data_IF_087961225751
#
_entry.id   IF_087961225751
#
_cell.length_a   1.000
_cell.length_b   1.000
_cell.length_c   1.000
_cell.angle_alpha   90.00
_cell.angle_beta   90.00
_cell.angle_gamma   90.00
#
_symmetry.space_group_name_H-M   'P 1'
#
loop_
_entity.id
_entity.type
_entity.pdbx_description
1 polymer ?
#
# COMPACT_ATOMS: atom_id res chain seq x y z
N UNK A 1 -18.19 -0.80 18.00
CA UNK A 1 -17.98 0.30 16.83
C UNK A 1 -16.64 0.45 16.60
N UNK A 2 -16.28 0.77 15.26
CA UNK A 2 -15.03 1.88 14.46
C UNK A 2 -14.09 1.08 14.43
N UNK A 3 -13.18 0.75 13.47
CA UNK A 3 -13.18 1.15 12.05
C UNK A 3 -13.51 0.18 11.04
N UNK A 4 -13.65 0.71 9.94
CA UNK A 4 -13.65 -0.06 9.05
C UNK A 4 -12.09 0.25 8.22
N UNK A 5 -11.18 -0.50 8.71
CA UNK A 5 -9.86 -0.60 7.88
C UNK A 5 -10.23 -1.66 6.78
N UNK A 6 -10.77 -1.02 5.55
CA UNK A 6 -10.56 -1.26 4.18
C UNK A 6 -9.36 -1.45 3.63
N UNK A 7 -8.18 -0.93 4.18
CA UNK A 7 -7.19 -1.36 3.78
C UNK A 7 -6.87 -2.61 3.95
N UNK A 8 -7.18 -3.04 5.07
CA UNK A 8 -6.84 -3.82 5.91
C UNK A 8 -7.59 -5.41 5.31
N UNK A 9 -8.41 -5.19 5.08
CA UNK A 9 -9.47 -6.04 4.06
C UNK A 9 -8.96 -6.50 2.90
N UNK A 10 -8.61 -5.31 2.35
CA UNK A 10 -8.02 -5.90 0.78
C UNK A 10 -6.26 -6.24 0.60
N UNK A 11 -6.11 -6.20 1.58
CA UNK A 11 -4.72 -6.72 1.92
C UNK A 11 -4.47 -8.59 2.39
N UNK A 12 -6.03 -8.72 3.12
CA UNK A 12 -6.09 -9.94 3.81
C UNK A 12 -6.66 -10.75 2.25
N UNK A 13 -7.69 -9.69 1.75
CA UNK A 13 -8.05 -10.85 0.48
C UNK A 13 -6.88 -10.95 -0.30
N UNK A 14 -6.11 -10.09 -0.73
CA UNK A 14 -4.93 -10.83 -1.50
C UNK A 14 -4.05 -11.54 -0.96
N UNK A 15 -4.32 -11.85 0.10
CA UNK A 15 -3.34 -12.91 1.26
C UNK A 15 -2.01 -12.55 2.00
N UNK A 16 -1.82 -10.98 1.56
CA UNK A 16 -0.76 -9.97 2.00
C UNK A 16 -1.19 -9.95 3.38
N UNK A 17 0.11 -10.40 4.17
CA UNK A 17 0.25 -9.29 5.96
C UNK A 17 0.04 -8.24 5.78
N UNK A 18 -0.88 -8.08 6.58
CA UNK A 18 -1.38 -6.35 7.00
C UNK A 18 0.06 -5.86 8.03
N UNK A 19 0.76 -5.65 7.28
CA UNK A 19 1.90 -4.46 7.65
C UNK A 19 1.42 -3.26 8.23
N UNK A 20 2.09 -2.36 8.96
CA UNK A 20 2.27 -0.66 8.95
C UNK A 20 2.48 -0.25 7.43
N UNK A 21 3.57 -0.21 7.35
CA UNK A 21 3.57 0.31 5.73
C UNK A 21 2.85 -0.40 4.81
N UNK A 22 2.43 -1.11 4.34
CA UNK A 22 1.88 -2.03 3.83
C UNK A 22 0.56 -1.32 3.68
N UNK A 23 -0.37 -0.77 5.05
CA UNK A 23 -1.88 -0.19 5.11
C UNK A 23 -1.59 1.16 5.19
N UNK A 24 -0.63 2.10 5.27
CA UNK A 24 -0.51 3.30 5.10
C UNK A 24 -0.33 3.62 3.55
N UNK A 25 0.24 2.57 2.72
CA UNK A 25 0.76 2.90 1.32
C UNK A 25 -0.66 2.85 1.06
N UNK A 26 -1.23 1.44 1.07
CA UNK A 26 -2.84 1.05 0.91
C UNK A 26 -3.92 2.56 1.00
N UNK A 27 -3.79 2.79 2.30
CA UNK A 27 -4.72 3.85 2.92
C UNK A 27 -4.49 5.14 1.52
N UNK A 28 -2.77 5.53 1.46
CA UNK A 28 -2.85 6.84 0.33
C UNK A 28 -3.14 6.53 -0.64
N UNK A 29 -3.34 5.31 -1.59
CA UNK A 29 -3.69 4.87 -3.01
C UNK A 29 -5.17 4.77 -2.77
N UNK A 30 -5.50 4.34 -1.70
CA UNK A 30 -7.53 4.42 -1.80
C UNK A 30 -7.65 6.00 -1.09
N UNK A 31 -7.20 6.81 -1.03
CA UNK A 31 -7.59 8.14 -0.64
C UNK A 31 -7.40 9.04 -1.49
N UNK A 32 -6.07 8.72 -2.58
CA UNK A 32 -5.76 9.25 -3.48
C UNK A 32 -6.86 8.83 -5.00
N UNK A 33 -7.98 10.22 -5.74
CA UNK A 33 -7.49 10.10 -6.65
C UNK A 33 -7.23 9.72 -8.17
N UNK A 34 -6.22 9.71 -8.44
CA UNK A 34 -5.14 10.24 -9.01
C UNK A 34 -3.86 9.03 -8.85
N UNK A 35 -3.61 8.18 -9.58
CA UNK A 35 -2.52 7.10 -9.55
C UNK A 35 -1.03 7.97 -9.14
N UNK A 36 -0.81 7.80 -7.91
CA UNK A 36 0.47 8.18 -7.31
C UNK A 36 1.71 7.73 -7.64
N UNK A 37 2.83 8.41 -8.16
CA UNK A 37 4.29 7.73 -8.36
C UNK A 37 4.34 6.68 -7.54
N UNK A 38 5.47 5.96 -7.11
CA UNK A 38 6.05 5.10 -6.15
C UNK A 38 7.14 6.64 -5.23
N UNK A 39 7.27 7.38 -5.90
CA UNK A 39 7.89 8.84 -5.22
C UNK A 39 7.04 9.50 -4.85
N UNK A 40 6.44 9.48 -5.41
CA UNK A 40 5.05 10.95 -4.78
C UNK A 40 4.73 9.83 -2.91
N UNK A 41 4.26 8.69 -3.58
CA UNK A 41 3.64 7.42 -2.01
C UNK A 41 4.88 7.73 -0.57
N UNK A 42 5.89 7.64 -1.73
CA UNK A 42 7.11 7.48 -0.65
C UNK A 42 7.54 8.77 -0.15
N UNK A 43 7.60 9.82 -0.84
CA UNK A 43 7.82 11.35 -0.09
C UNK A 43 6.56 11.82 0.86
N UNK A 44 5.46 11.11 0.64
CA UNK A 44 4.18 11.46 1.57
C UNK A 44 4.25 10.72 2.56
N UNK A 45 4.99 9.15 2.93
CA UNK A 45 4.85 8.77 3.88
C UNK A 45 6.36 8.62 4.48
N UNK A 46 7.47 9.04 3.82
CA UNK A 46 8.68 9.05 5.01
C UNK A 46 8.29 9.82 5.75
N UNK A 47 7.46 11.06 5.51
CA UNK A 47 7.61 12.06 6.54
C UNK A 47 6.62 11.46 8.16
N UNK A 48 5.68 11.11 7.65
CA UNK A 48 4.88 9.77 8.60
C UNK A 48 5.65 8.70 9.22
N UNK A 49 6.59 7.83 8.46
CA UNK A 49 7.72 6.88 8.83
C UNK A 49 8.93 7.04 8.10
N UNK A 50 9.68 7.77 8.86
CA UNK A 50 10.89 7.70 8.16
C UNK A 50 11.69 6.77 8.44
N UNK A 51 11.56 5.26 8.83
CA UNK A 51 12.15 3.82 9.02
C UNK A 51 11.58 3.21 7.49
N UNK A 52 10.69 3.94 6.50
CA UNK A 52 10.04 3.26 5.18
C UNK A 52 11.19 3.55 4.39
N UNK A 53 11.67 2.93 3.42
CA UNK A 53 12.71 2.87 2.53
C UNK A 53 12.05 2.87 1.16
N UNK A 54 12.53 3.25 0.05
CA UNK A 54 11.92 3.34 -1.48
C UNK A 54 11.74 1.73 -1.58
N UNK A 55 12.66 1.14 -1.86
CA UNK A 55 12.34 -0.17 -1.95
C UNK A 55 10.86 -1.12 -1.86
N UNK A 56 10.84 -0.53 -0.37
CA UNK A 56 9.24 -0.81 0.36
C UNK A 56 8.44 -0.61 -0.30
N UNK A 57 8.29 0.32 -0.69
CA UNK A 57 7.34 1.39 -1.20
C UNK A 57 7.16 0.42 -3.38
N UNK A 58 8.03 0.38 -3.80
CA UNK A 58 7.71 -0.33 -4.91
C UNK A 58 7.38 -1.83 -4.43
N UNK A 59 8.13 -2.25 -3.43
CA UNK A 59 7.98 -3.80 -3.78
C UNK A 59 6.22 -3.54 -2.97
N UNK A 60 5.77 -3.07 -2.05
CA UNK A 60 4.38 -3.08 -1.71
C UNK A 60 3.29 -2.49 -3.01
N UNK A 61 3.88 -2.01 -4.24
CA UNK A 61 3.31 -1.20 -5.12
C UNK A 61 3.30 -2.37 -5.76
N UNK A 62 4.42 -3.03 -6.84
CA UNK A 62 4.41 -4.29 -7.42
C UNK A 62 3.72 -5.54 -6.76
N UNK A 63 3.38 -6.05 -5.03
CA UNK A 63 2.37 -6.72 -4.95
C UNK A 63 0.85 -6.61 -5.03
N UNK A 64 0.71 -4.95 -4.86
CA UNK A 64 -0.67 -4.52 -5.29
C UNK A 64 -1.19 -4.71 -6.86
N UNK A 65 -0.12 -4.43 -7.61
CA UNK A 65 -0.32 -4.67 -9.42
C UNK A 65 -0.32 -6.06 -9.85
N UNK A 66 0.66 -6.69 -9.03
CA UNK A 66 0.73 -8.53 -9.51
C UNK A 66 -0.58 -9.29 -9.33
N UNK A 67 -1.27 -8.67 -8.46
CA UNK A 67 -2.95 -9.31 -8.01
C UNK A 67 -3.73 -9.27 -9.82
N UNK A 68 -3.00 -8.81 -10.60
CA UNK A 68 -3.96 -8.40 -12.25
C UNK A 68 -3.18 -9.11 -13.56
N UNK A 69 -2.30 -9.69 -12.93
CA UNK A 69 -1.34 -10.78 -14.08
C UNK A 69 -1.97 -12.34 -13.40
N UNK A 70 -2.32 -13.18 -13.74
CA UNK A 70 -2.67 -14.66 -13.84
C UNK A 70 -1.23 -15.26 -13.57
N UNK A 71 -0.69 -15.99 -12.40
CA UNK A 71 -0.46 -17.18 -12.15
C UNK A 71 -1.13 -18.69 -12.77
N UNK A 72 -0.98 -18.91 -13.72
CA UNK A 72 -1.46 -20.07 -14.48
C UNK A 72 -1.90 -21.34 -13.60
#
# INVERSE_FOLDING_TARGET
MSKHNEAEKRLLEKRIRPSFPRLRILEYLLKSREHPGADDVYRALVDDIPTLSKTTVYNALALFEEGCHGRQ
#
